data_IF_660804391076
#
_entry.id   IF_660804391076
#
_cell.length_a   1.000
_cell.length_b   1.000
_cell.length_c   1.000
_cell.angle_alpha   90.00
_cell.angle_beta   90.00
_cell.angle_gamma   90.00
#
_symmetry.space_group_name_H-M   'P 1'
#
loop_
_entity.id
_entity.type
_entity.pdbx_description
1 polymer ?
#
# COMPACT_ATOMS: atom_id res chain seq x y z
N UNK A 1 10.35 21.63 5.34
CA UNK A 1 9.06 21.39 4.17
C UNK A 1 9.83 21.65 2.94
N UNK A 2 10.94 22.88 3.68
CA UNK A 2 11.84 23.08 1.65
C UNK A 2 12.44 22.03 1.43
N UNK A 3 13.17 20.88 2.30
CA UNK A 3 13.73 19.98 1.95
C UNK A 3 13.20 18.90 1.06
N UNK A 4 11.76 18.57 1.76
CA UNK A 4 11.04 17.41 1.06
C UNK A 4 10.27 18.24 0.06
N UNK A 5 9.75 19.20 -0.26
CA UNK A 5 8.79 19.58 -1.79
C UNK A 5 9.84 19.32 -2.76
N UNK A 6 11.04 18.83 -3.14
CA UNK A 6 11.02 18.40 -4.22
C UNK A 6 11.16 16.90 -4.73
N UNK A 7 10.40 15.92 -3.69
CA UNK A 7 10.36 14.80 -4.01
C UNK A 7 8.80 14.20 -4.18
N UNK A 8 8.34 15.80 -4.06
CA UNK A 8 6.84 15.99 -4.25
C UNK A 8 6.68 16.31 -5.86
N UNK A 9 7.71 16.58 -6.18
CA UNK A 9 7.45 17.68 -7.97
C UNK A 9 7.29 16.30 -8.71
N UNK A 10 6.00 17.61 -9.96
CA UNK A 10 5.37 16.16 -10.72
C UNK A 10 6.46 15.64 -11.27
N UNK A 11 7.42 15.95 -12.15
CA UNK A 11 8.29 15.19 -12.46
C UNK A 11 9.12 13.47 -11.99
N UNK A 12 8.87 14.24 -10.17
CA UNK A 12 9.41 12.85 -9.76
C UNK A 12 8.32 11.98 -9.41
N UNK A 13 7.11 12.55 -9.02
CA UNK A 13 5.99 11.35 -8.98
C UNK A 13 5.55 10.82 -10.42
N UNK A 14 5.69 11.14 -11.47
CA UNK A 14 5.87 10.65 -12.73
C UNK A 14 6.51 9.66 -13.13
N UNK A 15 7.89 9.94 -12.66
CA UNK A 15 9.05 8.71 -12.40
C UNK A 15 8.74 7.49 -11.57
N UNK A 16 7.63 7.55 -10.49
CA UNK A 16 6.98 6.78 -9.82
C UNK A 16 6.39 5.74 -10.31
N UNK A 17 5.44 6.21 -11.14
CA UNK A 17 4.63 5.74 -11.95
C UNK A 17 4.54 4.04 -12.35
N UNK A 18 5.63 3.47 -12.57
CA UNK A 18 5.96 2.23 -13.35
C UNK A 18 6.30 1.39 -11.45
N UNK A 19 6.85 2.29 -10.56
CA UNK A 19 6.76 1.31 -8.87
C UNK A 19 5.85 1.26 -8.91
N UNK A 20 4.37 2.32 -8.67
CA UNK A 20 2.98 2.64 -8.20
C UNK A 20 2.42 0.87 -9.10
N UNK A 21 2.43 1.12 -10.41
CA UNK A 21 1.71 0.10 -11.39
C UNK A 21 2.13 -1.28 -10.97
N UNK A 22 3.26 -1.47 -10.57
CA UNK A 22 3.95 -3.17 -9.86
C UNK A 22 3.20 -3.31 -8.34
N UNK A 23 3.05 -2.50 -7.59
CA UNK A 23 1.78 -3.17 -6.50
C UNK A 23 0.72 -2.77 -6.69
N UNK A 24 -0.01 -2.44 -7.57
CA UNK A 24 -1.33 -2.30 -8.42
C UNK A 24 -0.98 -3.49 -9.02
N UNK A 25 -0.63 -4.29 -9.84
CA UNK A 25 -0.42 -5.53 -10.29
C UNK A 25 -0.48 -6.93 -8.84
N UNK A 26 0.42 -6.46 -8.27
CA UNK A 26 0.25 -7.50 -7.03
C UNK A 26 -0.95 -7.73 -6.56
N UNK A 27 -1.60 -7.02 -6.09
CA UNK A 27 -3.05 -6.13 -6.15
C UNK A 27 -4.07 -7.14 -6.36
N UNK A 28 -4.01 -6.83 -8.09
CA UNK A 28 -5.03 -7.03 -8.72
C UNK A 28 -4.86 -9.06 -8.69
N UNK A 29 -3.31 -9.52 -8.85
CA UNK A 29 -3.15 -10.78 -9.03
C UNK A 29 -3.70 -11.54 -7.58
N UNK A 30 -3.47 -10.67 -6.48
CA UNK A 30 -3.79 -11.40 -4.69
C UNK A 30 -5.74 -11.53 -4.84
N UNK A 31 -6.37 -11.06 -5.78
CA UNK A 31 -7.95 -10.08 -6.13
C UNK A 31 -8.29 -11.45 -6.94
N UNK A 32 -7.50 -11.83 -7.71
CA UNK A 32 -7.70 -12.73 -9.23
C UNK A 32 -7.55 -13.86 -8.17
N UNK A 33 -6.82 -14.53 -7.63
CA UNK A 33 -6.41 -15.43 -6.65
C UNK A 33 -7.53 -15.84 -5.56
N UNK A 34 -8.13 -14.96 -5.01
CA UNK A 34 -9.32 -15.10 -4.23
C UNK A 34 -10.88 -15.28 -5.07
N UNK A 35 -11.05 -14.72 -6.30
CA UNK A 35 -12.27 -14.80 -6.82
C UNK A 35 -12.34 -16.33 -7.46
N UNK A 36 -10.98 -16.93 -7.56
CA UNK A 36 -10.94 -18.38 -7.56
C UNK A 36 -12.20 -19.05 -6.75
N UNK A 37 -11.88 -19.04 -5.53
CA UNK A 37 -13.16 -19.42 -4.74
C UNK A 37 -14.54 -19.08 -4.66
N UNK A 38 -15.41 -19.86 -4.99
CA UNK A 38 -17.16 -19.23 -5.40
C UNK A 38 -17.32 -18.54 -4.34
N UNK A 39 -18.19 -17.99 -3.66
CA UNK A 39 -18.45 -16.63 -3.10
C UNK A 39 -17.88 -15.59 -2.36
N UNK A 40 -16.45 -15.61 -2.81
CA UNK A 40 -15.09 -14.67 -1.91
C UNK A 40 -16.13 -13.30 -1.87
N UNK A 41 -16.01 -13.19 -0.50
CA UNK A 41 -16.56 -11.57 -0.30
C UNK A 41 -15.23 -11.03 0.01
N UNK A 42 -14.72 -9.70 -0.75
CA UNK A 42 -13.76 -8.31 -0.41
C UNK A 42 -14.00 -7.50 0.50
N UNK A 43 -13.54 -7.18 1.32
CA UNK A 43 -13.26 -5.58 1.60
C UNK A 43 -12.10 -4.80 0.97
N UNK A 44 -12.96 -4.21 -0.09
CA UNK A 44 -12.43 -3.22 -1.07
C UNK A 44 -11.35 -2.13 -0.04
N UNK A 45 -11.81 -1.65 0.83
CA UNK A 45 -11.36 -0.45 1.94
C UNK A 45 -9.94 -0.83 2.26
N UNK A 46 -10.05 -2.02 3.11
CA UNK A 46 -8.72 -2.92 3.60
C UNK A 46 -7.41 -3.00 2.31
N UNK A 47 -7.96 -3.76 0.82
CA UNK A 47 -7.47 -3.68 0.11
C UNK A 47 -6.70 -2.78 -0.42
N UNK A 48 -7.08 -1.82 -0.75
CA UNK A 48 -6.73 -0.24 -1.61
C UNK A 48 -5.64 0.14 0.03
N UNK A 49 -6.22 0.03 1.41
CA UNK A 49 -5.07 0.47 2.75
C UNK A 49 -3.96 -0.20 1.89
N UNK A 50 -3.47 -1.51 2.30
CA UNK A 50 -2.48 -2.35 2.24
C UNK A 50 -1.76 -2.44 0.61
N UNK A 51 -2.21 -1.92 -0.32
CA UNK A 51 -1.85 -1.32 -1.43
C UNK A 51 -1.07 -0.25 -1.31
N UNK A 52 -2.20 1.30 -0.25
CA UNK A 52 -1.30 2.58 -0.60
C UNK A 52 -0.11 1.93 0.05
N UNK A 53 0.18 1.51 1.19
CA UNK A 53 1.15 0.73 2.35
C UNK A 53 2.79 0.73 1.40
N UNK A 54 2.27 -0.65 0.54
CA UNK A 54 3.14 -1.49 -0.51
C UNK A 54 3.63 -0.07 -1.38
N UNK A 55 2.68 0.85 -1.78
CA UNK A 55 2.99 1.77 -2.77
C UNK A 55 4.18 2.80 -1.85
N UNK A 56 3.71 3.14 -1.05
CA UNK A 56 4.61 4.56 0.13
C UNK A 56 6.07 3.73 0.16
N UNK A 57 5.92 2.56 0.44
CA UNK A 57 7.18 1.74 0.76
C UNK A 57 8.15 1.69 -0.23
N UNK A 58 7.45 1.09 -1.78
CA UNK A 58 8.30 0.80 -2.50
C UNK A 58 8.68 2.44 -3.43
N UNK A 59 8.03 3.47 -3.15
CA UNK A 59 8.42 5.05 -3.81
C UNK A 59 9.13 5.92 -2.94
N UNK A 60 9.15 5.28 -1.73
CA UNK A 60 9.60 6.11 -0.48
C UNK A 60 10.48 5.87 -0.25
N UNK A 61 10.80 4.27 0.28
CA UNK A 61 11.79 3.47 0.88
C UNK A 61 12.75 2.29 0.30
N UNK A 62 12.12 2.74 -1.44
CA UNK A 62 12.57 1.68 -2.39
C UNK A 62 12.92 0.17 -1.68
N UNK A 63 11.53 -0.07 -1.17
CA UNK A 63 11.34 -1.66 -1.08
C UNK A 63 9.58 -1.95 -0.52
N UNK A 64 8.95 -2.94 -1.18
CA UNK A 64 8.08 -3.59 -0.55
C UNK A 64 7.63 -3.97 0.72
N UNK A 65 6.98 -3.54 1.53
CA UNK A 65 6.08 -4.41 2.87
C UNK A 65 5.84 -5.65 2.26
N UNK A 66 5.67 -6.24 1.37
CA UNK A 66 4.63 -7.61 0.97
C UNK A 66 3.02 -7.09 1.52
N UNK A 67 2.52 -6.49 2.20
CA UNK A 67 1.09 -6.11 2.67
C UNK A 67 0.33 -6.86 2.08
N UNK A 68 0.23 -6.89 0.72
CA UNK A 68 -0.71 -7.09 -0.40
C UNK A 68 -0.72 -8.89 0.45
N UNK A 69 0.47 -9.57 0.21
CA UNK A 69 0.59 -10.72 0.35
C UNK A 69 0.20 -11.59 2.00
N UNK A 70 0.80 -11.06 2.55
CA UNK A 70 0.40 -10.95 3.95
C UNK A 70 -1.03 -11.10 4.18
N UNK A 71 -1.90 -10.19 3.47
CA UNK A 71 -3.49 -9.94 3.95
C UNK A 71 -3.73 -9.15 5.26
N UNK A 72 -2.76 -9.05 6.07
CA UNK A 72 -3.12 -8.10 7.27
C UNK A 72 -1.94 -6.55 7.30
N UNK A 73 -2.92 -5.76 7.88
CA UNK A 73 -2.28 -4.17 8.06
C UNK A 73 -0.78 -4.33 8.33
N UNK A 74 0.16 -3.83 7.75
CA UNK A 74 1.25 -3.47 8.24
C UNK A 74 2.05 -3.24 9.20
N UNK A 75 1.12 -2.12 9.73
CA UNK A 75 1.27 -1.65 11.40
C UNK A 75 1.32 -2.78 12.33
N UNK A 76 2.18 -3.26 13.26
CA UNK A 76 1.78 -4.13 13.86
C UNK A 76 0.79 -4.09 14.95
N UNK A 77 -0.17 -4.81 15.26
CA UNK A 77 -1.20 -4.04 16.11
C UNK A 77 -1.21 -2.81 16.92
N UNK A 78 -0.03 -3.46 17.64
CA UNK A 78 0.02 -2.48 18.85
C UNK A 78 0.84 -0.73 18.32
N UNK A 79 1.61 -0.73 17.08
CA UNK A 79 1.54 0.54 16.45
C UNK A 79 0.21 1.67 15.74
N UNK A 80 -0.19 0.34 14.90
CA UNK A 80 -1.35 0.96 15.05
C UNK A 80 -2.95 1.24 15.83
N UNK A 81 -2.81 0.68 16.88
CA UNK A 81 -3.82 1.26 18.21
C UNK A 81 -3.12 1.99 18.36
N UNK A 82 -1.78 2.22 18.94
CA UNK A 82 -1.11 3.67 19.44
C UNK A 82 -1.31 4.92 18.12
N UNK A 83 -1.42 4.88 17.01
CA UNK A 83 -1.63 6.26 16.07
C UNK A 83 -2.28 6.03 16.26
N UNK A 84 -3.71 5.86 16.04
CA UNK A 84 -5.08 5.45 16.67
C UNK A 84 -5.49 6.46 17.83
N UNK A 85 -4.48 5.74 18.38
CA UNK A 85 -5.02 6.82 20.10
C UNK A 85 -4.16 8.27 19.95
N UNK A 86 -3.45 8.38 18.69
CA UNK A 86 -2.75 10.09 18.97
C UNK A 86 -3.64 10.91 18.04
N UNK A 87 -4.48 10.37 17.39
CA UNK A 87 -5.04 10.84 16.96
C UNK A 87 -6.63 11.66 16.85
N UNK A 88 -6.73 11.03 17.89
CA UNK A 88 -7.95 11.10 19.05
C UNK A 88 -7.54 12.11 20.22
#
# INVERSE_FOLDING_TARGET
RRIISPAFSIKYIASLEKLMLTCIKDLVYNIDEKLKNQGAILNIVNLIQICAVDIIGETSFGGKFNSIKAGEHPLPGKAWKEFRRRLM
#
